data_IF_446145852316
#
_entry.id   IF_446145852316
#
_cell.length_a   1.000
_cell.length_b   1.000
_cell.length_c   1.000
_cell.angle_alpha   90.00
_cell.angle_beta   90.00
_cell.angle_gamma   90.00
#
_symmetry.space_group_name_H-M   'P 1'
#
loop_
_entity.id
_entity.type
_entity.pdbx_description
1 polymer ?
#
# COMPACT_ATOMS: atom_id res chain seq x y z
N UNK A 1 -4.30 3.09 14.74
CA UNK A 1 -4.97 2.15 13.33
C UNK A 1 -4.48 1.34 13.03
N UNK A 2 -4.48 0.60 11.95
CA UNK A 2 -3.49 0.17 11.01
C UNK A 2 -3.23 0.70 10.11
N UNK A 3 -2.05 0.50 9.54
CA UNK A 3 -1.43 0.62 8.32
C UNK A 3 -1.66 -0.85 7.07
N UNK A 4 -2.27 -0.13 5.90
CA UNK A 4 -2.51 -1.20 4.92
C UNK A 4 -1.48 -1.23 3.70
N UNK A 5 -0.74 -2.13 3.83
CA UNK A 5 -0.02 -2.04 2.53
C UNK A 5 -0.65 -1.88 0.65
N UNK A 6 -0.83 -1.28 -0.23
CA UNK A 6 -1.28 -0.87 -1.21
C UNK A 6 -0.20 -1.23 -2.51
N UNK A 7 -1.00 -1.59 -3.73
CA UNK A 7 0.12 -1.70 -4.81
C UNK A 7 -0.72 -1.29 -6.27
N UNK A 8 0.30 -1.01 -6.75
CA UNK A 8 -0.26 0.06 -8.48
C UNK A 8 -0.07 -1.36 -9.58
N UNK A 9 -0.46 -1.16 -10.49
CA UNK A 9 -0.53 -1.84 -11.84
C UNK A 9 -0.14 -0.46 -12.99
N UNK A 10 1.08 -0.60 -13.49
CA UNK A 10 1.46 0.96 -14.52
C UNK A 10 2.01 -0.21 -15.38
N UNK A 11 2.21 0.41 -16.49
CA UNK A 11 3.24 -0.09 -17.96
C UNK A 11 4.78 0.23 -17.54
N UNK A 12 5.64 -0.25 -17.36
CA UNK A 12 7.19 0.02 -17.21
C UNK A 12 7.56 0.91 -18.08
N UNK A 13 7.80 2.19 -18.20
CA UNK A 13 8.14 2.94 -19.66
C UNK A 13 9.45 1.60 -20.14
N UNK A 14 10.66 1.43 -18.98
CA UNK A 14 11.61 0.67 -19.70
C UNK A 14 11.40 -0.71 -20.26
N UNK A 15 10.59 -1.29 -20.15
CA UNK A 15 9.87 -2.84 -20.90
C UNK A 15 9.01 -2.92 -21.28
N UNK A 16 8.46 -1.60 -21.30
CA UNK A 16 6.53 -1.87 -22.48
C UNK A 16 5.95 -3.29 -21.32
N UNK A 17 6.25 -3.80 -19.86
CA UNK A 17 5.79 -4.56 -19.28
C UNK A 17 4.83 -4.00 -18.27
N UNK A 18 3.38 -4.38 -18.34
CA UNK A 18 2.85 -4.52 -16.96
C UNK A 18 3.18 -5.19 -15.86
N UNK A 19 3.66 -4.08 -14.73
CA UNK A 19 4.33 -4.59 -13.63
C UNK A 19 3.26 -3.68 -12.58
N UNK A 20 3.42 -5.05 -11.22
CA UNK A 20 3.09 -4.52 -10.02
C UNK A 20 4.26 -3.57 -9.13
N UNK A 21 3.63 -2.18 -8.57
CA UNK A 21 4.67 -1.26 -8.10
C UNK A 21 3.84 -0.66 -6.26
N UNK A 22 4.69 -1.00 -5.69
CA UNK A 22 4.31 -0.41 -4.08
C UNK A 22 3.41 0.63 -4.21
N UNK A 23 2.03 1.13 -3.82
CA UNK A 23 1.80 1.73 -3.61
C UNK A 23 1.69 3.05 -2.39
N UNK A 24 1.08 3.77 -2.04
CA UNK A 24 0.86 4.05 -1.03
C UNK A 24 0.15 3.73 0.46
N UNK A 25 1.54 3.66 1.58
CA UNK A 25 0.59 2.93 2.56
C UNK A 25 -0.71 3.46 3.35
N UNK A 26 -1.55 2.96 3.56
CA UNK A 26 -2.76 4.08 4.20
C UNK A 26 -2.91 3.35 5.56
N UNK A 27 -4.13 4.25 5.98
CA UNK A 27 -4.39 4.16 7.21
C UNK A 27 -5.89 4.16 7.23
N UNK A 28 -6.36 3.08 8.39
CA UNK A 28 -7.62 2.85 8.51
C UNK A 28 -7.88 1.48 9.41
N UNK A 29 -8.96 1.58 9.81
CA UNK A 29 -9.77 0.47 10.98
C UNK A 29 -9.64 -1.12 10.57
N UNK A 30 -10.17 -0.94 9.11
CA UNK A 30 -10.63 -1.88 8.65
C UNK A 30 -9.71 -2.32 6.76
N UNK A 31 -9.73 -3.79 6.92
CA UNK A 31 -9.42 -3.77 5.75
C UNK A 31 -10.00 -3.19 4.46
N UNK A 32 -11.85 -3.41 4.66
CA UNK A 32 -13.04 -2.95 3.83
C UNK A 32 -12.53 -1.24 3.51
N UNK A 33 -12.56 -0.59 4.42
CA UNK A 33 -12.31 0.69 4.22
C UNK A 33 -10.82 1.34 3.62
N UNK A 34 -10.09 -0.05 3.95
CA UNK A 34 -8.75 0.79 2.98
C UNK A 34 -8.73 0.22 1.88
N UNK A 35 -10.07 -0.90 1.73
CA UNK A 35 -10.05 -1.23 -0.11
C UNK A 35 -10.76 -0.36 -0.64
N UNK A 36 -12.09 0.46 0.11
CA UNK A 36 -12.81 1.55 -0.15
C UNK A 36 -12.09 2.85 -0.55
N UNK A 37 -10.77 2.88 0.06
CA UNK A 37 -10.08 4.20 -0.49
C UNK A 37 -9.51 4.10 -1.42
N UNK A 38 -9.19 2.62 -1.84
CA UNK A 38 -7.96 2.26 -2.89
C UNK A 38 -8.73 2.47 -3.85
N UNK A 39 -9.91 2.40 -4.25
CA UNK A 39 -11.22 2.05 -5.33
C UNK A 39 -12.04 3.80 -5.25
N UNK A 40 -11.80 4.48 -4.40
CA UNK A 40 -12.16 5.60 -4.00
C UNK A 40 -11.31 7.33 -4.59
N UNK A 41 -10.00 6.67 -4.39
CA UNK A 41 -8.68 7.30 -4.29
C UNK A 41 -8.63 8.61 -5.77
N UNK A 42 -9.28 7.88 -7.09
CA UNK A 42 -8.74 8.40 -8.38
C UNK A 42 -7.77 7.78 -8.73
N UNK A 43 -7.16 6.81 -8.18
CA UNK A 43 -5.88 6.13 -9.04
C UNK A 43 -6.32 4.82 -9.69
N UNK A 44 -7.76 3.94 -9.68
CA UNK A 44 -8.09 3.30 -10.25
C UNK A 44 -7.87 1.80 -10.53
N UNK A 45 -6.29 1.75 -9.98
CA UNK A 45 -5.44 0.19 -10.32
C UNK A 45 -4.54 0.32 -8.70
N UNK A 46 -4.97 1.00 -7.97
CA UNK A 46 -4.98 0.72 -6.60
C UNK A 46 -5.37 -0.38 -5.79
N UNK A 47 -4.98 -1.31 -5.11
CA UNK A 47 -5.53 -2.32 -4.58
C UNK A 47 -4.45 -2.57 -3.23
N UNK A 48 -5.62 -2.89 -1.99
CA UNK A 48 -4.74 -3.37 -0.76
C UNK A 48 -4.25 -4.64 -0.67
N UNK A 49 -3.02 -5.13 -0.60
CA UNK A 49 -2.25 -5.96 -0.34
C UNK A 49 -3.18 -7.27 0.17
N UNK A 50 -3.55 -8.26 -0.28
CA UNK A 50 -4.19 -9.01 0.64
C UNK A 50 -4.43 -9.65 2.25
N UNK A 51 -3.45 -9.85 2.11
CA UNK A 51 -2.61 -10.08 3.70
C UNK A 51 -1.58 -8.94 4.60
N UNK A 52 -1.47 -8.33 3.81
CA UNK A 52 0.17 -7.27 4.33
C UNK A 52 -0.36 -6.01 5.44
N UNK A 53 -0.18 -6.40 6.69
CA UNK A 53 -0.72 -5.21 7.36
C UNK A 53 0.90 -4.76 7.75
N UNK A 54 1.14 -3.13 7.53
CA UNK A 54 2.65 -2.73 7.86
C UNK A 54 2.20 -2.32 9.40
N UNK A 55 3.17 -2.63 10.15
CA UNK A 55 3.77 -2.58 11.49
C UNK A 55 4.44 -1.01 11.18
N UNK A 56 4.61 -0.35 11.89
CA UNK A 56 5.63 0.67 12.51
C UNK A 56 6.52 0.49 13.47
N UNK A 57 7.87 -0.05 13.04
CA UNK A 57 8.73 -1.00 14.23
C UNK A 57 9.44 0.70 14.41
N UNK A 58 8.71 1.17 15.45
CA UNK A 58 10.13 1.96 16.44
C UNK A 58 11.57 1.50 16.67
N UNK A 59 12.45 1.59 16.16
CA UNK A 59 13.93 1.40 16.40
C UNK A 59 13.80 2.37 17.44
N UNK A 60 13.71 2.42 18.42
CA UNK A 60 14.64 2.89 19.95
C UNK A 60 15.68 2.65 19.29
N UNK A 61 16.65 3.69 19.47
CA UNK A 61 18.30 3.79 19.31
C UNK A 61 18.64 3.52 20.63
N UNK A 62 19.04 2.64 20.95
CA UNK A 62 19.85 2.02 22.48
C UNK A 62 21.08 2.42 21.97
N UNK A 63 21.15 3.83 22.78
CA UNK A 63 22.62 5.04 22.73
C UNK A 63 23.38 3.59 23.74
N UNK A 64 24.12 2.90 23.75
CA UNK A 64 25.27 2.59 24.61
C UNK A 64 26.10 2.54 24.36
#
# INVERSE_FOLDING_TARGET
MKKWTTYIYAVSPLTGLLTKYCGPKITAPTRELAQEWCELNGMGYCTVVQDEVAYEVSHEVDNN
#
